data_IF_174071498474
#
_entry.id   IF_174071498474
#
_cell.length_a   1.000
_cell.length_b   1.000
_cell.length_c   1.000
_cell.angle_alpha   90.00
_cell.angle_beta   90.00
_cell.angle_gamma   90.00
#
_symmetry.space_group_name_H-M   'P 1'
#
loop_
_entity.id
_entity.type
_entity.pdbx_description
1 polymer ?
#
# COMPACT_ATOMS: atom_id res chain seq x y z
N UNK A 1 -9.77 -3.83 5.94
CA UNK A 1 -9.02 -3.50 4.14
C UNK A 1 -7.27 -3.73 4.86
N UNK A 2 -6.49 -4.38 3.89
CA UNK A 2 -5.39 -4.92 4.21
C UNK A 2 -4.90 -4.19 3.06
N UNK A 3 -3.69 -3.80 3.85
CA UNK A 3 -2.74 -2.70 2.66
C UNK A 3 -1.35 -3.27 3.05
N UNK A 4 -0.46 -3.66 1.76
CA UNK A 4 0.44 -4.13 1.56
C UNK A 4 1.67 -3.62 1.17
N UNK A 5 2.98 -3.16 1.57
CA UNK A 5 3.96 -2.67 0.85
C UNK A 5 4.93 -3.24 0.61
N UNK A 6 4.97 -3.96 -0.60
CA UNK A 6 6.66 -5.07 -0.53
C UNK A 6 7.60 -4.12 -1.33
N UNK A 7 8.45 -4.36 -0.60
CA UNK A 7 10.23 -3.64 -0.76
C UNK A 7 10.58 -4.16 -2.27
N UNK A 8 11.23 -3.12 -3.08
CA UNK A 8 11.26 -3.87 -4.21
C UNK A 8 12.49 -5.04 -4.38
N UNK A 9 13.20 -5.16 -3.64
CA UNK A 9 14.03 -6.24 -3.43
C UNK A 9 14.31 -7.02 -1.66
N UNK A 10 13.90 -6.85 -1.18
CA UNK A 10 14.05 -7.26 0.37
C UNK A 10 12.57 -7.79 0.55
N UNK A 11 12.43 -8.76 0.91
CA UNK A 11 10.75 -9.47 1.20
C UNK A 11 10.55 -8.94 2.51
N UNK A 12 11.37 -9.67 3.69
CA UNK A 12 11.82 -9.21 4.50
C UNK A 12 11.53 -7.91 5.15
N UNK A 13 11.36 -7.10 4.74
CA UNK A 13 10.95 -5.75 4.78
C UNK A 13 9.23 -5.39 4.57
N UNK A 14 8.62 -5.91 4.24
CA UNK A 14 7.56 -5.64 3.95
C UNK A 14 6.56 -5.66 4.85
N UNK A 15 5.69 -4.21 4.42
CA UNK A 15 4.62 -3.96 6.10
C UNK A 15 3.02 -4.46 5.28
N UNK A 16 3.20 -5.40 6.22
CA UNK A 16 1.33 -5.73 6.19
C UNK A 16 0.71 -4.51 7.42
N UNK A 17 -0.48 -3.90 6.82
CA UNK A 17 -1.03 -3.25 7.87
C UNK A 17 -2.74 -3.93 7.98
N UNK A 18 -3.51 -4.39 8.96
CA UNK A 18 -4.76 -3.85 8.34
C UNK A 18 -5.60 -2.61 9.10
N UNK A 19 -5.91 -1.94 7.80
CA UNK A 19 -6.64 -0.68 7.74
C UNK A 19 -8.37 -0.60 8.06
N UNK A 20 -8.39 0.36 9.21
CA UNK A 20 -10.21 0.54 8.47
C UNK A 20 -10.34 1.71 8.24
N UNK A 21 -10.75 2.37 7.14
CA UNK A 21 -11.51 3.61 7.22
C UNK A 21 -12.76 4.23 8.09
N UNK A 22 -12.59 5.27 8.26
CA UNK A 22 -13.30 6.16 9.02
C UNK A 22 -14.63 6.25 7.91
N UNK A 23 -15.33 7.23 8.43
CA UNK A 23 -16.48 7.67 8.14
C UNK A 23 -16.56 8.34 6.55
N UNK A 24 -15.90 8.88 6.22
CA UNK A 24 -15.19 9.44 5.32
C UNK A 24 -14.32 8.89 4.06
N UNK A 25 -14.30 7.57 4.76
CA UNK A 25 -13.21 6.71 3.70
C UNK A 25 -11.87 7.01 3.99
N UNK A 26 -11.63 7.65 5.47
CA UNK A 26 -9.93 8.19 5.71
C UNK A 26 -8.99 7.33 6.46
N UNK A 27 -8.22 7.26 6.67
CA UNK A 27 -7.53 5.88 7.55
C UNK A 27 -6.18 6.51 7.51
N UNK A 28 -5.37 6.33 8.85
CA UNK A 28 -4.01 6.71 9.03
C UNK A 28 -3.04 5.43 10.37
N UNK A 29 -2.68 5.05 9.36
CA UNK A 29 -1.38 3.95 10.47
C UNK A 29 -0.28 4.47 10.93
N UNK A 30 0.35 4.44 11.78
CA UNK A 30 1.73 4.38 12.25
C UNK A 30 2.58 3.26 11.36
N UNK A 31 3.40 3.98 10.24
CA UNK A 31 4.16 3.43 9.27
C UNK A 31 6.09 3.46 9.82
N UNK A 32 6.50 2.06 10.14
CA UNK A 32 7.83 2.01 10.71
C UNK A 32 8.70 3.33 9.69
N UNK A 33 9.96 3.60 10.21
CA UNK A 33 10.71 4.23 9.22
C UNK A 33 11.01 3.64 7.77
N UNK A 34 10.70 4.58 6.67
CA UNK A 34 10.92 3.63 5.33
C UNK A 34 12.42 3.97 5.02
N UNK A 35 12.66 2.88 4.64
CA UNK A 35 14.13 2.92 3.64
C UNK A 35 13.93 3.37 2.54
N UNK A 36 15.23 4.39 1.55
CA UNK A 36 15.18 4.93 0.78
C UNK A 36 14.95 3.85 -0.22
N UNK A 37 13.68 3.38 -0.90
CA UNK A 37 13.57 2.43 -1.71
C UNK A 37 12.27 2.56 -3.26
N UNK A 38 12.43 1.88 -4.09
CA UNK A 38 11.07 1.51 -4.82
C UNK A 38 10.34 0.61 -3.74
N UNK A 39 8.78 1.03 -3.55
CA UNK A 39 7.79 0.51 -3.04
C UNK A 39 7.09 -0.24 -3.71
N UNK A 40 5.88 -1.39 -3.84
CA UNK A 40 4.62 -1.75 -4.67
C UNK A 40 4.33 -1.87 -3.31
N UNK A 41 2.97 -0.52 -3.29
CA UNK A 41 1.68 -0.76 -2.39
C UNK A 41 0.60 -1.16 -2.99
N UNK A 42 -0.29 -2.09 -2.55
CA UNK A 42 -1.41 -2.97 -2.95
C UNK A 42 -2.18 -2.61 -1.42
N UNK A 43 -3.58 -2.41 -2.27
CA UNK A 43 -4.51 -2.44 -1.08
C UNK A 43 -5.19 -3.63 -1.44
N UNK A 44 -6.30 -4.43 -0.60
CA UNK A 44 -6.96 -5.64 -0.48
C UNK A 44 -8.04 -5.82 0.41
N UNK A 45 -9.00 -6.03 0.21
CA UNK A 45 -10.31 -6.46 0.59
C UNK A 45 -10.07 -7.67 1.44
N UNK A 46 -10.81 -8.20 2.82
CA UNK A 46 -10.28 -8.99 3.35
C UNK A 46 -11.01 -10.44 2.22
N UNK A 47 -12.09 -10.46 1.83
CA UNK A 47 -12.71 -10.88 0.78
C UNK A 47 -11.90 -11.58 -0.72
N UNK A 48 -10.90 -10.50 -0.79
CA UNK A 48 -9.84 -10.43 -2.07
C UNK A 48 -11.01 -10.35 -3.82
N UNK A 49 -12.24 -9.61 -3.62
CA UNK A 49 -12.95 -9.31 -4.25
C UNK A 49 -12.46 -8.51 -5.14
N UNK A 50 -11.26 -7.38 -4.65
CA UNK A 50 -10.72 -6.06 -5.28
C UNK A 50 -9.25 -6.27 -4.82
N UNK A 51 -8.82 -5.55 -5.96
CA UNK A 51 -7.46 -5.51 -5.50
C UNK A 51 -7.33 -3.30 -6.10
N UNK A 52 -6.35 -2.66 -5.43
CA UNK A 52 -5.80 -1.68 -6.02
C UNK A 52 -4.22 -1.74 -5.79
N UNK A 53 -3.08 -1.11 -6.71
CA UNK A 53 -1.83 -0.90 -6.65
C UNK A 53 -1.34 0.29 -7.46
N UNK A 54 -0.25 0.41 -6.42
CA UNK A 54 0.68 1.32 -7.54
C UNK A 54 2.04 1.26 -6.94
N UNK A 55 3.12 1.75 -7.74
CA UNK A 55 4.36 2.06 -7.16
C UNK A 55 4.20 3.41 -6.25
N UNK A 56 5.15 3.42 -5.39
CA UNK A 56 5.66 4.27 -4.83
C UNK A 56 7.49 4.39 -4.18
N UNK A 57 8.36 5.61 -4.84
CA UNK A 57 8.77 5.77 -4.80
C UNK A 57 9.50 6.91 -3.56
N UNK A 58 9.89 6.27 -2.45
CA UNK A 58 10.34 6.83 -1.20
C UNK A 58 11.71 7.04 -0.83
N UNK A 59 12.01 8.54 -0.59
CA UNK A 59 10.99 9.40 -0.26
C UNK A 59 10.96 10.85 -1.31
N UNK A 60 11.06 10.19 -2.62
CA UNK A 60 11.18 11.21 -3.74
C UNK A 60 9.15 11.53 -4.37
N UNK A 61 8.53 10.69 -3.66
CA UNK A 61 7.26 11.01 -3.57
C UNK A 61 6.41 10.73 -2.16
N UNK A 62 5.81 11.81 -1.97
CA UNK A 62 5.15 12.27 -0.40
C UNK A 62 3.97 11.34 -0.59
N UNK A 63 3.13 11.15 -1.86
CA UNK A 63 1.87 10.33 -1.67
C UNK A 63 1.93 9.88 -3.40
N UNK A 64 0.97 8.96 -3.17
CA UNK A 64 0.38 7.84 -4.53
C UNK A 64 -0.81 7.51 -4.73
N UNK A 65 -1.39 7.50 -5.76
CA UNK A 65 -2.84 7.01 -6.31
C UNK A 65 -2.82 5.43 -6.32
N UNK A 66 -3.27 4.93 -5.75
CA UNK A 66 -3.77 3.40 -5.66
C UNK A 66 -4.91 3.14 -7.46
N UNK A 67 -4.95 2.89 -8.44
CA UNK A 67 -5.66 2.26 -9.07
C UNK A 67 -6.04 0.93 -9.04
N UNK A 68 -7.21 0.41 -9.76
CA UNK A 68 -7.75 -1.00 -9.85
C UNK A 68 -7.05 -1.27 -11.03
N UNK A 69 -6.21 -2.21 -10.85
CA UNK A 69 -5.73 -3.20 -11.91
C UNK A 69 -6.81 -3.05 -13.26
N UNK A 70 -6.57 -2.64 -14.69
CA UNK A 70 -7.25 -2.43 -15.98
C UNK A 70 -8.20 -3.47 -16.07
N UNK A 71 -9.27 -4.49 -15.72
CA UNK A 71 -10.00 -5.28 -16.30
C UNK A 71 -9.16 -6.01 -17.92
N UNK A 72 -8.41 -7.11 -17.68
CA UNK A 72 -8.00 -7.61 -19.27
C UNK A 72 -8.62 -8.21 -20.29
#
# INVERSE_FOLDING_TARGET
>A
LTLHLAHATQPEKDIKLEVRPDADGKFSAPLPMFERSRWQVVAEDGARQWRLGATWIWPGQHGIELRADAPK
#
